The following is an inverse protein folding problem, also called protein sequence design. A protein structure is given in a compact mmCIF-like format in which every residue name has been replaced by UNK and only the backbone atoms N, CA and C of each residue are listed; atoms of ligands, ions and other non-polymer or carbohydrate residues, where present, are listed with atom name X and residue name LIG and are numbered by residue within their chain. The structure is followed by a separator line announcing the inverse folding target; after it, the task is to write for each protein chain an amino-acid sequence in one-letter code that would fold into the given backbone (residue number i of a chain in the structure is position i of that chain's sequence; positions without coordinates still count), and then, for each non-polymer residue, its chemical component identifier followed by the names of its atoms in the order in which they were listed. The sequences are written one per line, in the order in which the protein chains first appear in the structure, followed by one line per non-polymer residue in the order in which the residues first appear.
data_IF_548593067613
#
_entry.id   IF_548593067613
#
_cell.length_a   1.000
_cell.length_b   1.000
_cell.length_c   1.000
_cell.angle_alpha   90.00
_cell.angle_beta   90.00
_cell.angle_gamma   90.00
#
_symmetry.space_group_name_H-M   'P 1'
#
loop_
_entity.id
_entity.type
_entity.pdbx_description
1 polymer ?
#
# COMPACT_ATOMS: atom_id res chain seq x y z
N UNK A 1 -4.53 -29.15 21.95
CA UNK A 1 -4.24 -27.95 22.52
C UNK A 1 -3.03 -27.94 21.66
N UNK A 2 -2.94 -26.90 20.38
CA UNK A 2 -1.72 -26.23 20.46
C UNK A 2 -2.02 -25.05 20.50
N UNK A 3 -1.14 -24.68 20.49
CA UNK A 3 -0.77 -22.99 20.59
C UNK A 3 -0.77 -21.94 19.32
N UNK A 4 -2.01 -21.23 19.99
CA UNK A 4 -2.11 -19.92 18.86
C UNK A 4 -1.15 -19.05 19.50
N UNK A 5 0.28 -19.38 18.94
CA UNK A 5 0.90 -18.08 18.99
C UNK A 5 0.86 -16.99 18.59
N UNK A 6 1.06 -15.82 19.36
CA UNK A 6 0.07 -14.45 19.39
C UNK A 6 1.12 -13.92 18.11
N UNK A 7 -0.03 -13.29 17.27
CA UNK A 7 0.56 -13.03 15.32
C UNK A 7 0.65 -11.22 15.96
N UNK A 8 1.68 -10.79 16.96
CA UNK A 8 2.02 -9.36 16.63
C UNK A 8 3.01 -8.85 15.64
N UNK A 9 2.28 -9.39 14.51
CA UNK A 9 2.88 -8.27 13.27
C UNK A 9 3.61 -6.86 13.82
N UNK A 10 4.63 -6.53 13.71
CA UNK A 10 4.65 -4.75 14.08
C UNK A 10 3.72 -3.80 13.51
N UNK A 11 2.94 -3.86 12.57
CA UNK A 11 2.03 -3.12 11.92
C UNK A 11 0.63 -2.94 12.86
N UNK A 12 0.45 -3.82 13.97
CA UNK A 12 -0.77 -4.00 14.87
C UNK A 12 -1.09 -2.63 15.77
N UNK A 13 0.44 -1.95 15.94
CA UNK A 13 0.33 -1.08 16.89
C UNK A 13 0.00 0.72 15.93
N UNK A 14 0.79 0.38 14.76
CA UNK A 14 0.72 1.39 14.04
C UNK A 14 -0.65 1.72 13.40
N UNK A 15 -1.44 0.68 12.94
CA UNK A 15 -2.84 0.65 12.50
C UNK A 15 -3.96 1.51 13.43
N UNK A 16 -3.51 0.64 14.58
CA UNK A 16 -4.87 2.05 15.90
C UNK A 16 -4.35 3.17 15.89
N UNK A 17 -3.39 4.24 15.03
CA UNK A 17 -3.54 5.46 15.19
C UNK A 17 -3.18 5.74 13.81
N UNK A 18 -3.09 5.24 12.65
CA UNK A 18 -2.68 5.60 11.36
C UNK A 18 -3.83 6.17 10.73
N UNK A 19 -5.28 4.72 11.01
CA UNK A 19 -6.18 4.80 10.21
C UNK A 19 -7.44 6.03 10.27
N UNK A 20 -7.43 6.47 11.70
CA UNK A 20 -8.49 8.01 12.14
C UNK A 20 -6.83 8.90 11.78
N UNK A 21 -5.86 8.84 11.83
CA UNK A 21 -5.07 10.01 11.08
C UNK A 21 -5.05 11.01 9.15
N UNK A 22 -5.46 9.58 8.85
CA UNK A 22 -5.18 9.79 7.38
C UNK A 22 -6.42 10.54 7.03
N UNK A 23 -8.14 10.16 7.89
CA UNK A 23 -8.62 10.61 7.26
C UNK A 23 -8.99 11.92 7.87
N UNK A 24 -8.40 12.46 8.27
CA UNK A 24 -7.88 13.83 8.76
C UNK A 24 -8.01 14.58 7.00
N UNK A 25 -6.95 14.06 7.29
CA UNK A 25 -5.83 14.39 5.44
C UNK A 25 -6.57 14.70 4.35
N UNK A 26 -7.23 13.48 4.21
CA UNK A 26 -8.51 13.59 3.38
C UNK A 26 -9.88 14.50 3.22
N UNK A 27 -9.59 15.57 4.34
CA UNK A 27 -10.96 16.65 4.30
C UNK A 27 -10.32 18.10 3.87
N UNK A 28 -9.23 17.99 3.88
CA UNK A 28 -7.85 19.49 3.60
C UNK A 28 -7.91 19.34 2.04
N UNK A 29 -7.81 19.13 1.32
CA UNK A 29 -7.30 18.94 -0.01
C UNK A 29 -8.35 18.98 -1.02
N UNK A 30 -9.39 19.37 -0.86
CA UNK A 30 -10.87 19.98 -1.87
C UNK A 30 -10.31 21.41 -2.06
N UNK A 31 -9.81 21.14 -3.31
CA UNK A 31 -9.24 22.05 -3.95
C UNK A 31 -8.17 22.11 -4.82
N UNK A 32 -8.50 21.37 -5.97
CA UNK A 32 -8.08 21.71 -7.66
C UNK A 32 -8.75 20.81 -8.23
N UNK A 33 -9.92 21.67 -8.93
CA UNK A 33 -10.78 21.28 -10.22
C UNK A 33 -9.59 20.50 -11.56
N UNK A 34 -10.21 20.34 -12.62
CA UNK A 34 -10.31 19.86 -14.00
C UNK A 34 -9.80 18.67 -14.59
N UNK A 35 -10.97 18.22 -15.45
CA UNK A 35 -10.69 17.64 -17.00
C UNK A 35 -10.51 15.97 -16.92
N UNK A 36 -11.04 15.28 -17.13
CA UNK A 36 -11.32 13.87 -17.77
C UNK A 36 -10.88 13.51 -18.88
N UNK A 37 -10.30 12.36 -18.89
CA UNK A 37 -9.71 11.70 -20.23
C UNK A 37 -9.39 10.21 -19.78
N UNK A 38 -10.31 8.98 -19.34
CA UNK A 38 -9.99 7.97 -19.74
C UNK A 38 -9.78 6.77 -20.66
N UNK A 39 -8.80 6.58 -21.22
CA UNK A 39 -8.01 5.80 -22.17
C UNK A 39 -7.72 4.38 -21.28
N UNK A 40 -8.51 3.17 -21.57
CA UNK A 40 -8.52 1.74 -20.83
C UNK A 40 -6.99 1.55 -21.33
N UNK A 41 -5.91 1.49 -20.77
CA UNK A 41 -4.54 1.06 -21.38
C UNK A 41 -4.24 -0.42 -20.84
N UNK A 42 -4.52 -1.43 -21.84
CA UNK A 42 -4.37 -2.89 -21.32
C UNK A 42 -2.99 -2.68 -21.70
N UNK A 43 -2.93 -3.35 -19.58
CA UNK A 43 -1.64 -3.39 -18.97
C UNK A 43 -0.87 -4.44 -19.81
N UNK A 44 0.34 -4.59 -20.50
CA UNK A 44 1.03 -5.19 -20.71
C UNK A 44 1.96 -6.05 -19.24
N UNK A 45 1.47 -7.22 -19.23
CA UNK A 45 2.49 -7.95 -17.99
C UNK A 45 4.28 -8.16 -18.34
N UNK A 46 4.61 -7.59 -17.68
CA UNK A 46 6.12 -7.06 -17.38
C UNK A 46 7.36 -8.50 -17.50
N UNK A 47 7.94 -8.06 -18.43
CA UNK A 47 8.52 -9.20 -18.75
C UNK A 47 9.36 -9.76 -17.80
N UNK A 48 10.18 -10.90 -18.04
CA UNK A 48 11.49 -11.43 -16.49
C UNK A 48 12.97 -10.29 -16.78
N UNK A 49 12.74 -9.70 -18.06
CA UNK A 49 14.27 -9.28 -18.14
C UNK A 49 14.06 -7.88 -17.46
N UNK A 50 12.88 -7.13 -17.56
CA UNK A 50 12.51 -5.52 -17.19
C UNK A 50 12.77 -5.69 -15.65
N UNK A 51 12.33 -7.30 -14.85
CA UNK A 51 12.38 -6.99 -13.19
C UNK A 51 14.35 -7.08 -12.58
N UNK A 52 14.96 -7.70 -13.89
CA UNK A 52 16.08 -7.42 -13.62
C UNK A 52 16.70 -6.29 -13.76
N UNK A 53 16.44 -5.61 -14.87
CA UNK A 53 16.80 -4.01 -14.66
C UNK A 53 16.45 -3.44 -13.44
N UNK A 54 15.33 -3.15 -13.09
CA UNK A 54 14.61 -2.44 -11.79
C UNK A 54 15.61 -2.89 -10.72
N UNK A 55 16.10 -4.43 -10.41
CA UNK A 55 16.26 -4.95 -9.07
C UNK A 55 18.10 -4.51 -9.45
N UNK A 56 18.62 -4.60 -10.41
CA UNK A 56 20.49 -3.55 -10.34
C UNK A 56 20.08 -1.91 -9.86
N UNK A 57 18.79 -1.11 -10.66
CA UNK A 57 18.11 0.46 -9.74
C UNK A 57 18.32 -0.05 -8.47
N UNK A 58 17.57 -1.12 -8.17
CA UNK A 58 17.19 -0.80 -6.55
C UNK A 58 18.72 -1.48 -5.76
N UNK A 59 19.34 -2.26 -5.93
CA UNK A 59 20.54 -2.20 -5.33
C UNK A 59 21.47 -0.84 -5.68
N UNK A 60 21.35 -0.20 -6.61
CA UNK A 60 22.55 0.86 -6.79
C UNK A 60 22.01 2.01 -5.84
N UNK A 61 20.59 2.03 -5.73
CA UNK A 61 20.19 2.88 -4.32
C UNK A 61 20.08 2.37 -3.05
N UNK A 62 20.60 1.26 -2.88
CA UNK A 62 20.65 0.44 -1.33
C UNK A 62 22.05 0.85 -1.31
N UNK A 63 23.06 1.03 -1.84
CA UNK A 63 24.46 1.72 -1.81
C UNK A 63 24.95 2.61 -1.62
N UNK A 64 24.20 3.75 -2.26
CA UNK A 64 24.42 5.01 -1.97
C UNK A 64 23.77 5.34 -0.76
N UNK A 65 22.34 4.64 -0.60
CA UNK A 65 21.65 5.19 1.04
C UNK A 65 22.31 4.70 2.58
N UNK A 66 23.35 3.37 1.97
CA UNK A 66 24.34 2.85 3.03
C UNK A 66 25.00 3.80 3.28
N UNK A 67 25.83 4.35 2.08
CA UNK A 67 26.72 5.24 1.88
C UNK A 67 26.58 6.60 3.12
N UNK A 68 25.43 7.14 2.33
CA UNK A 68 24.81 8.13 3.03
C UNK A 68 24.68 8.29 4.06
N UNK A 69 23.91 6.91 4.91
CA UNK A 69 23.57 7.00 6.39
C UNK A 69 25.16 6.58 6.90
N UNK A 70 26.46 5.65 6.47
CA UNK A 70 27.19 5.30 6.97
C UNK A 70 27.01 4.31 7.60
N UNK A 71 26.23 2.97 7.45
CA UNK A 71 25.65 2.01 7.31
C UNK A 71 26.11 0.99 6.81
N UNK A 72 27.24 -0.42 7.06
CA UNK A 72 27.00 -1.58 6.28
C UNK A 72 25.66 -2.31 6.09
N UNK A 73 25.16 -3.05 5.00
CA UNK A 73 24.37 -3.29 4.92
C UNK A 73 24.23 -5.01 6.17
N UNK A 74 23.68 -5.42 6.72
CA UNK A 74 23.99 -6.62 7.63
C UNK A 74 23.81 -7.87 6.40
N UNK A 75 22.76 -7.71 5.71
CA UNK A 75 22.23 -9.03 5.02
C UNK A 75 22.05 -8.10 3.41
N UNK A 76 21.83 -9.13 2.32
CA UNK A 76 21.16 -8.96 0.98
C UNK A 76 19.94 -8.28 1.45
N UNK A 77 19.00 -7.28 0.09
CA UNK A 77 18.10 -6.85 0.44
C UNK A 77 17.50 -8.23 -0.35
N UNK A 78 15.97 -9.00 -0.62
CA UNK A 78 15.26 -9.72 -1.62
C UNK A 78 14.15 -8.29 -2.08
N UNK A 79 13.99 -8.15 -3.34
CA UNK A 79 12.98 -7.41 -3.91
C UNK A 79 12.37 -8.29 -4.72
N UNK A 80 10.84 -8.09 -4.50
CA UNK A 80 9.21 -8.94 -4.77
C UNK A 80 8.86 -7.57 -5.68
N UNK A 81 8.51 -7.84 -6.60
CA UNK A 81 7.30 -6.84 -7.50
C UNK A 81 5.66 -7.24 -7.30
N UNK A 82 5.10 -6.74 -7.34
CA UNK A 82 3.94 -6.79 -7.02
C UNK A 82 2.78 -5.76 -8.11
N UNK A 83 1.42 -6.05 -8.44
CA UNK A 83 0.67 -5.58 -8.83
C UNK A 83 0.13 -4.67 -7.83
N UNK A 84 -0.74 -3.22 -8.21
CA UNK A 84 -1.57 -2.39 -7.45
C UNK A 84 -2.81 -3.81 -7.09
N UNK A 85 -3.08 -4.38 -8.00
CA UNK A 85 -4.20 -5.16 -7.48
C UNK A 85 -4.14 -6.38 -6.43
N UNK A 86 -2.64 -7.19 -6.38
CA UNK A 86 -1.80 -7.81 -5.40
C UNK A 86 -1.87 -7.11 -4.20
N UNK A 87 -1.32 -5.91 -3.99
CA UNK A 87 -1.55 -5.00 -3.02
C UNK A 87 -2.69 -5.04 -2.66
N UNK A 88 -3.92 -4.67 -3.41
CA UNK A 88 -5.28 -4.43 -2.17
C UNK A 88 -5.90 -5.91 -1.94
N UNK A 89 -5.56 -7.21 -2.61
CA UNK A 89 -5.76 -8.61 -2.01
C UNK A 89 -5.01 -8.32 -0.56
N UNK A 90 -4.36 -8.65 -0.37
CA UNK A 90 -2.79 -8.41 0.35
C UNK A 90 -3.63 -7.34 1.92
N UNK A 91 -3.74 -5.73 1.08
CA UNK A 91 -4.40 -4.84 1.95
C UNK A 91 -5.51 -5.37 2.53
N UNK A 92 -6.62 -6.22 1.87
CA UNK A 92 -7.86 -6.61 2.59
C UNK A 92 -7.37 -7.70 3.52
N UNK A 93 -6.77 -8.72 3.32
CA UNK A 93 -6.32 -9.47 4.06
C UNK A 93 -6.09 -8.99 5.60
N UNK A 94 -5.60 -8.08 5.19
CA UNK A 94 -5.29 -7.05 6.83
C UNK A 94 -6.13 -7.09 7.49
N UNK A 95 -6.87 -5.97 6.54
CA UNK A 95 -7.87 -5.18 6.72
C UNK A 95 -9.02 -6.03 7.65
N UNK A 96 -9.23 -7.24 7.26
CA UNK A 96 -10.11 -8.38 7.86
C UNK A 96 -9.23 -8.85 8.99
N UNK A 97 -8.28 -9.20 9.22
CA UNK A 97 -7.46 -9.00 10.42
C UNK A 97 -7.51 -8.35 11.51
N UNK A 98 -7.53 -6.91 11.24
CA UNK A 98 -7.53 -5.69 12.19
C UNK A 98 -8.59 -4.70 12.16
N UNK A 99 -9.98 -5.05 11.23
CA UNK A 99 -11.21 -3.93 11.68
C UNK A 99 -12.32 -5.09 11.50
N UNK A 100 -13.18 -5.02 12.26
CA UNK A 100 -14.52 -6.45 12.23
C UNK A 100 -15.44 -5.39 11.27
N UNK A 101 -15.75 -6.68 10.21
CA UNK A 101 -17.52 -5.95 9.46
C UNK A 101 -18.17 -5.13 10.21
N UNK A 102 -18.44 -5.37 11.49
CA UNK A 102 -19.30 -4.26 12.16
C UNK A 102 -18.32 -2.87 12.51
N UNK A 103 -17.47 -2.61 12.78
CA UNK A 103 -16.93 -1.65 13.34
C UNK A 103 -16.73 -0.80 11.74
N UNK A 104 -17.04 -1.53 10.62
CA UNK A 104 -16.59 -0.74 8.85
C UNK A 104 -18.00 -0.24 8.93
N UNK A 105 -19.08 -1.14 8.99
CA UNK A 105 -20.68 -1.00 9.15
C UNK A 105 -21.07 0.60 9.56
N UNK A 106 -20.22 0.72 10.84
CA UNK A 106 -20.43 2.16 12.00
C UNK A 106 -19.57 3.11 11.18
N UNK A 107 -18.47 2.73 10.47
CA UNK A 107 -18.08 3.92 9.82
C UNK A 107 -18.95 4.43 9.00
N UNK A 108 -19.23 3.73 7.96
CA UNK A 108 -19.92 3.73 6.69
C UNK A 108 -21.19 4.82 7.23
N UNK A 109 -22.02 3.91 8.33
CA UNK A 109 -23.31 4.61 8.63
C UNK A 109 -23.06 6.01 9.17
N UNK A 110 -21.99 6.35 9.79
CA UNK A 110 -21.39 8.00 10.69
C UNK A 110 -21.26 8.65 9.12
N UNK A 111 -20.39 8.09 8.10
CA UNK A 111 -19.98 8.84 6.66
C UNK A 111 -21.04 9.82 6.14
N UNK A 112 -22.32 8.38 5.91
CA UNK A 112 -23.28 8.72 5.13
C UNK A 112 -24.15 9.70 6.28
N UNK A 113 -24.56 9.50 7.58
CA UNK A 113 -25.12 10.41 8.16
C UNK A 113 -24.46 12.36 7.85
N UNK A 114 -23.17 12.27 8.21
CA UNK A 114 -22.35 13.88 7.95
C UNK A 114 -22.31 14.10 6.40
N UNK A 115 -23.12 13.06 5.28
CA UNK A 115 -23.64 13.81 4.21
C UNK A 115 -21.56 13.86 3.49
N UNK A 116 -20.64 12.44 4.00
CA UNK A 116 -19.46 12.75 3.80
C UNK A 116 -19.53 11.41 2.97
N UNK A 117 -20.49 10.74 2.48
CA UNK A 117 -20.31 8.92 1.99
C UNK A 117 -21.87 9.10 1.68
N UNK A 118 -22.14 8.78 -0.25
CA UNK A 118 -23.15 8.46 -0.47
C UNK A 118 -23.92 7.51 -0.31
N UNK A 119 -25.59 7.60 -0.27
CA UNK A 119 -25.94 5.79 0.43
C UNK A 119 -25.64 5.15 -0.84
N UNK A 120 -25.29 3.50 -0.42
CA UNK A 120 -25.12 2.53 -1.28
C UNK A 120 -23.27 2.75 -1.91
N UNK A 121 -22.39 3.80 -1.46
CA UNK A 121 -21.54 3.52 -1.48
C UNK A 121 -20.69 2.79 -0.64
N UNK A 122 -19.43 1.88 -1.31
CA UNK A 122 -18.86 0.96 -0.55
C UNK A 122 -17.42 1.47 0.24
N UNK A 123 -17.70 2.05 1.29
CA UNK A 123 -16.36 2.50 1.99
C UNK A 123 -15.32 1.93 1.92
N UNK A 124 -15.37 0.05 2.30
CA UNK A 124 -14.52 -0.88 2.35
C UNK A 124 -13.90 -0.82 0.96
N UNK A 125 -13.63 -0.70 -0.40
CA UNK A 125 -13.66 -0.09 -1.44
C UNK A 125 -13.18 1.07 -1.92
N UNK A 126 -13.60 2.18 -1.07
CA UNK A 126 -13.03 3.28 -1.63
C UNK A 126 -11.83 3.13 -0.72
N UNK A 127 -11.76 2.85 0.42
CA UNK A 127 -10.81 2.91 1.26
C UNK A 127 -9.13 1.84 0.59
N UNK A 128 -9.70 0.86 0.08
CA UNK A 128 -8.36 -0.14 -0.54
C UNK A 128 -8.10 0.48 -1.73
N UNK A 129 -8.57 1.22 -2.56
CA UNK A 129 -8.45 2.17 -3.81
C UNK A 129 -7.28 2.88 -3.50
N UNK A 130 -7.84 3.81 -2.59
CA UNK A 130 -7.06 5.09 -1.88
C UNK A 130 -5.92 4.48 -1.10
N UNK A 131 -6.01 3.56 -0.20
CA UNK A 131 -4.51 2.85 0.10
C UNK A 131 -3.47 1.91 -0.87
N UNK A 132 -3.88 1.53 -1.99
CA UNK A 132 -3.35 1.10 -2.96
C UNK A 132 -2.74 2.04 -4.03
N UNK A 133 -3.14 3.04 -4.29
CA UNK A 133 -3.05 4.01 -4.89
C UNK A 133 -1.38 4.37 -4.41
N UNK A 134 -1.80 4.77 -3.17
CA UNK A 134 -0.45 5.74 -2.18
C UNK A 134 0.73 4.85 -1.84
N UNK A 135 0.79 3.39 -2.02
CA UNK A 135 1.63 2.14 -1.61
C UNK A 135 2.81 2.27 -2.54
N UNK A 136 3.39 3.04 -2.53
CA UNK A 136 4.51 2.08 -3.76
C UNK A 136 5.43 1.30 -3.44
N UNK A 137 5.71 1.01 -1.73
CA UNK A 137 6.07 -0.31 -1.50
C UNK A 137 6.39 -0.08 0.17
N UNK A 138 6.47 -1.51 0.49
CA UNK A 138 6.75 -2.16 1.72
C UNK A 138 7.85 -3.46 2.30
N UNK A 139 8.58 -3.03 3.34
CA UNK A 139 9.10 -3.97 3.91
C UNK A 139 8.62 -4.65 4.85
N UNK A 140 8.26 -6.40 4.41
CA UNK A 140 8.37 -7.27 5.41
C UNK A 140 9.21 -7.43 6.39
N UNK A 141 9.12 -7.71 7.69
CA UNK A 141 10.07 -8.02 8.96
C UNK A 141 10.24 -9.51 9.28
N UNK A 142 9.11 -10.07 8.67
CA UNK A 142 9.72 -11.38 8.78
C UNK A 142 10.20 -12.14 8.19
N UNK A 143 9.73 -12.08 6.39
CA UNK A 143 10.44 -12.66 5.54
C UNK A 143 11.66 -11.67 4.90
N UNK A 144 11.85 -10.37 5.57
CA UNK A 144 13.05 -9.57 5.20
C UNK A 144 13.10 -8.93 3.35
N UNK A 145 11.60 -9.13 3.07
CA UNK A 145 11.30 -8.60 1.69
C UNK A 145 11.19 -7.68 1.60
N UNK A 146 11.55 -6.64 0.45
CA UNK A 146 11.53 -5.57 0.30
C UNK A 146 10.21 -6.06 -0.87
N UNK A 147 8.57 -5.53 -1.21
CA UNK A 147 7.66 -5.18 -1.89
C UNK A 147 7.76 -3.98 -2.34
N UNK A 148 8.16 -4.14 -3.83
CA UNK A 148 7.28 -2.83 -4.93
C UNK A 148 6.70 -2.94 -5.78
N UNK A 149 6.15 -2.04 -5.17
CA UNK A 149 4.79 -2.08 -6.23
C UNK A 149 4.88 -1.36 -7.58
N UNK A 150 4.53 -2.29 -8.61
CA UNK A 150 5.21 -1.46 -10.00
C UNK A 150 3.94 -2.15 -11.07
N UNK A 151 3.38 -1.47 -11.65
CA UNK A 151 2.35 -1.57 -12.45
C UNK A 151 3.02 -1.76 -13.90
N UNK A 152 3.94 -1.14 -14.06
CA UNK A 152 5.00 -0.47 -15.03
C UNK A 152 6.32 -0.97 -14.92
N UNK A 153 7.49 -1.17 -16.64
CA UNK A 153 8.46 -1.81 -16.10
C UNK A 153 9.53 -0.87 -15.76
N UNK A 154 9.49 0.12 -15.29
CA UNK A 154 10.46 1.22 -14.89
C UNK A 154 9.88 1.94 -13.83
N UNK A 155 10.62 1.89 -12.87
CA UNK A 155 10.42 3.36 -12.07
C UNK A 155 10.80 4.75 -11.67
N UNK A 156 9.71 5.24 -12.53
CA UNK A 156 9.94 6.72 -12.89
C UNK A 156 9.50 7.70 -11.81
N UNK A 157 10.61 8.92 -12.44
CA UNK A 157 10.83 9.38 -11.45
C UNK A 157 9.49 10.28 -10.60
N UNK A 158 8.31 9.88 -10.67
CA UNK A 158 6.47 10.47 -9.82
C UNK A 158 6.98 8.83 -9.03
N UNK A 159 7.27 7.60 -9.40
CA UNK A 159 7.09 7.24 -8.10
C UNK A 159 8.33 6.61 -7.31
#
# INVERSE_FOLDING_TARGET
MSHRENRHSGWGVWARFVVPLLVVIAVLAIGCSGDDSSEPTTSPDPSHEDQSALKEQLDEIASKVAKLRGLNPKTEVKYEFITSDDLQTRLLDLAEEELSPEEMQTEQEVLVLLDLLEEGQDLRSILLDLYAEQIMGFYDDETGELFVVSDKTELGPME
#
